data_IF_504254502145
#
_entry.id   IF_504254502145
#
_cell.length_a   1.000
_cell.length_b   1.000
_cell.length_c   1.000
_cell.angle_alpha   90.00
_cell.angle_beta   90.00
_cell.angle_gamma   90.00
#
_symmetry.space_group_name_H-M   'P 1'
#
loop_
_entity.id
_entity.type
_entity.pdbx_description
1 polymer ?
#
# COMPACT_ATOMS: atom_id res chain seq x y z
N UNK A 1 54.51 45.86 26.61
CA UNK A 1 53.85 45.65 25.65
C UNK A 1 52.59 45.16 25.15
N UNK A 2 51.61 46.11 25.81
CA UNK A 2 50.38 46.43 25.18
C UNK A 2 49.68 45.19 24.07
N UNK A 3 48.97 44.58 23.79
CA UNK A 3 47.61 44.95 24.70
C UNK A 3 47.07 45.19 23.05
N UNK A 4 45.86 44.04 22.94
CA UNK A 4 44.11 45.11 22.57
C UNK A 4 43.50 43.74 22.58
N UNK A 5 41.99 43.36 23.74
CA UNK A 5 40.97 42.93 23.85
C UNK A 5 40.12 43.73 22.81
N UNK A 6 39.16 43.42 21.88
CA UNK A 6 37.94 43.80 21.46
C UNK A 6 36.65 43.28 22.03
N UNK A 7 35.71 44.49 22.78
CA UNK A 7 34.83 44.76 22.88
C UNK A 7 33.83 44.79 22.16
N UNK A 8 32.62 43.96 22.20
CA UNK A 8 31.40 44.39 22.29
C UNK A 8 30.75 44.94 21.07
N UNK A 9 29.61 44.99 20.49
CA UNK A 9 28.59 45.52 19.57
C UNK A 9 27.40 44.55 20.07
N UNK A 10 26.29 45.03 20.69
CA UNK A 10 25.25 44.62 20.72
C UNK A 10 24.27 45.99 20.11
N UNK A 11 23.34 45.66 19.18
CA UNK A 11 22.16 46.94 19.28
C UNK A 11 21.33 46.58 20.05
N UNK A 12 20.44 47.89 20.35
CA UNK A 12 19.33 48.07 21.62
C UNK A 12 17.91 47.72 20.72
N UNK A 13 17.07 47.48 22.29
CA UNK A 13 15.66 47.39 22.13
C UNK A 13 14.95 48.60 21.38
N UNK A 14 13.89 48.42 20.71
CA UNK A 14 12.78 49.42 20.62
C UNK A 14 11.48 49.54 20.01
N UNK A 15 10.55 49.28 20.49
CA UNK A 15 9.36 49.46 19.72
C UNK A 15 8.17 48.31 19.69
N UNK A 16 7.27 48.39 20.50
CA UNK A 16 6.15 49.09 21.40
C UNK A 16 5.01 48.56 20.20
N UNK A 17 3.95 48.14 20.67
CA UNK A 17 2.50 47.86 20.05
C UNK A 17 1.87 49.31 20.06
N UNK A 18 0.37 49.09 19.51
CA UNK A 18 -0.55 48.86 20.00
C UNK A 18 -1.73 48.25 19.71
N UNK A 19 -2.47 47.48 19.89
CA UNK A 19 -3.95 47.39 20.34
C UNK A 19 -4.96 47.74 19.76
N UNK A 20 -6.44 47.46 19.87
CA UNK A 20 -7.16 47.65 19.24
C UNK A 20 -8.17 46.91 18.10
N UNK A 21 -9.12 46.09 18.20
CA UNK A 21 -10.37 46.14 18.92
C UNK A 21 -11.42 44.62 18.71
N UNK A 22 -12.39 44.63 19.60
CA UNK A 22 -13.38 44.12 20.25
C UNK A 22 -14.59 44.15 19.88
N UNK A 23 -15.50 43.60 18.91
CA UNK A 23 -17.25 43.36 18.87
C UNK A 23 -17.77 44.00 17.96
N UNK A 24 -19.37 44.21 18.17
CA UNK A 24 -20.16 43.06 18.03
C UNK A 24 -21.06 42.80 17.13
N UNK A 25 -21.63 41.34 16.64
CA UNK A 25 -23.00 41.13 16.29
C UNK A 25 -23.81 41.95 15.58
N UNK A 26 -24.48 41.10 15.07
CA UNK A 26 -26.55 41.93 14.56
C UNK A 26 -27.14 39.92 13.93
N UNK A 27 -28.16 39.87 14.83
CA UNK A 27 -29.25 38.36 14.61
C UNK A 27 -29.75 38.87 13.48
N UNK A 28 -30.39 37.98 12.64
CA UNK A 28 -32.06 38.19 11.61
C UNK A 28 -32.47 36.52 11.51
N UNK A 29 -33.33 36.37 11.92
CA UNK A 29 -34.63 35.17 11.80
C UNK A 29 -35.43 35.54 10.72
N UNK A 30 -35.87 34.62 10.01
CA UNK A 30 -36.81 34.41 9.16
C UNK A 30 -37.41 33.15 9.04
N UNK A 31 -38.55 32.64 9.10
CA UNK A 31 -39.37 31.39 8.88
C UNK A 31 -40.33 31.59 7.75
N UNK A 32 -40.61 30.59 7.08
CA UNK A 32 -41.82 30.42 6.49
C UNK A 32 -42.34 29.95 4.94
N UNK A 33 -43.24 29.88 4.34
CA UNK A 33 -42.87 28.22 3.11
C UNK A 33 -44.33 29.10 2.27
N UNK A 34 -44.06 27.99 1.23
CA UNK A 34 -44.95 27.85 0.10
C UNK A 34 -44.03 27.18 -1.19
N UNK A 35 -44.46 26.86 -2.03
CA UNK A 35 -45.36 25.48 -1.96
C UNK A 35 -45.01 24.50 -3.27
N UNK A 36 -46.00 23.47 -3.58
CA UNK A 36 -46.34 23.39 -4.57
C UNK A 36 -45.72 23.24 -6.19
N UNK A 37 -45.51 22.04 -7.24
CA UNK A 37 -45.85 21.26 -7.74
C UNK A 37 -45.57 20.37 -8.38
N UNK A 38 -45.55 18.83 -8.43
CA UNK A 38 -45.25 18.29 -9.30
C UNK A 38 -46.14 17.05 -9.65
N UNK A 39 -46.27 16.98 -10.96
CA UNK A 39 -47.77 15.92 -11.34
C UNK A 39 -47.38 14.35 -10.92
N UNK A 40 -48.35 13.62 -11.37
CA UNK A 40 -49.09 12.22 -11.55
C UNK A 40 -48.17 11.89 -12.81
N UNK A 41 -47.34 10.69 -12.44
CA UNK A 41 -47.82 9.30 -13.48
C UNK A 41 -47.48 7.71 -12.99
N UNK A 42 -48.86 7.31 -13.53
CA UNK A 42 -49.01 6.04 -13.01
C UNK A 42 -47.92 4.75 -13.75
N UNK A 43 -48.14 3.62 -13.62
CA UNK A 43 -47.01 2.39 -13.57
C UNK A 43 -47.83 1.89 -14.62
N UNK A 44 -47.32 1.27 -15.48
CA UNK A 44 -46.98 0.43 -16.84
C UNK A 44 -45.78 -0.62 -16.91
N UNK A 45 -46.40 -1.88 -16.34
CA UNK A 45 -46.00 -3.28 -17.02
C UNK A 45 -45.15 -3.98 -16.59
N UNK A 46 -44.80 -4.74 -16.16
CA UNK A 46 -43.80 -6.31 -16.31
C UNK A 46 -44.18 -7.06 -17.81
N UNK A 47 -43.05 -7.19 -17.87
CA UNK A 47 -42.80 -8.28 -18.95
C UNK A 47 -42.01 -9.46 -18.77
N UNK A 48 -42.69 -10.43 -18.00
CA UNK A 48 -41.92 -11.83 -18.46
C UNK A 48 -41.47 -12.40 -19.88
N UNK A 49 -40.07 -12.76 -20.11
CA UNK A 49 -38.94 -13.09 -20.72
C UNK A 49 -38.49 -14.64 -20.53
N UNK A 50 -39.29 -15.74 -20.98
CA UNK A 50 -39.18 -16.93 -21.26
C UNK A 50 -36.99 -16.97 -20.80
N UNK A 51 -36.70 -18.17 -19.92
CA UNK A 51 -35.51 -18.78 -19.97
C UNK A 51 -35.62 -20.41 -21.03
N UNK A 52 -35.71 -20.32 -22.51
CA UNK A 52 -34.91 -21.69 -22.68
C UNK A 52 -33.86 -22.09 -22.46
N UNK A 53 -34.00 -23.16 -22.15
CA UNK A 53 -32.89 -24.08 -21.70
C UNK A 53 -32.38 -24.38 -22.69
N UNK A 54 -30.82 -24.75 -22.81
CA UNK A 54 -30.11 -25.33 -24.04
C UNK A 54 -28.92 -26.07 -22.90
N UNK A 55 -29.60 -27.39 -23.15
CA UNK A 55 -28.57 -28.70 -22.55
C UNK A 55 -27.24 -28.66 -23.43
N UNK A 56 -26.16 -28.83 -22.31
CA UNK A 56 -24.65 -28.95 -23.12
C UNK A 56 -23.86 -29.39 -22.12
N UNK A 57 -23.86 -31.18 -22.66
CA UNK A 57 -22.76 -31.50 -22.02
C UNK A 57 -21.34 -31.17 -21.20
N UNK A 58 -21.97 -31.92 -19.86
CA UNK A 58 -20.83 -32.26 -18.59
C UNK A 58 -19.84 -32.82 -19.19
N UNK A 59 -18.57 -31.97 -19.61
CA UNK A 59 -17.74 -33.00 -20.18
C UNK A 59 -16.93 -32.74 -18.18
N UNK A 60 -16.68 -33.48 -17.55
CA UNK A 60 -15.63 -33.58 -16.45
C UNK A 60 -14.49 -32.96 -16.77
N UNK A 61 -14.42 -31.87 -15.78
CA UNK A 61 -12.73 -31.30 -16.07
C UNK A 61 -11.90 -31.58 -14.94
N UNK A 62 -10.60 -32.45 -15.05
CA UNK A 62 -9.84 -33.41 -13.65
C UNK A 62 -9.80 -31.89 -12.96
N UNK A 63 -10.17 -31.96 -11.71
CA UNK A 63 -9.79 -30.85 -10.51
C UNK A 63 -8.19 -30.98 -10.32
N UNK A 64 -7.24 -30.08 -10.60
CA UNK A 64 -6.26 -30.11 -10.23
C UNK A 64 -6.24 -29.53 -8.88
N UNK A 65 -5.91 -30.04 -8.02
CA UNK A 65 -6.08 -30.08 -6.60
C UNK A 65 -4.57 -29.18 -5.75
N UNK A 66 -5.21 -27.82 -7.00
CA UNK A 66 -4.30 -26.38 -6.05
C UNK A 66 -4.37 -26.69 -4.46
N UNK A 67 -3.95 -27.16 -3.46
CA UNK A 67 -4.11 -27.09 -2.05
C UNK A 67 -4.58 -25.36 -2.10
N UNK A 68 -5.23 -25.40 -1.80
CA UNK A 68 -5.79 -23.70 -1.32
C UNK A 68 -4.38 -22.72 -0.37
N UNK A 69 -3.94 -22.42 -0.78
CA UNK A 69 -2.81 -21.86 -0.17
C UNK A 69 -3.53 -20.98 1.47
N UNK A 70 -3.13 -21.35 2.30
CA UNK A 70 -2.75 -21.55 3.99
C UNK A 70 -2.88 -20.36 4.36
N UNK A 71 -4.48 -19.62 4.59
CA UNK A 71 -4.35 -18.12 4.75
C UNK A 71 -3.38 -17.88 5.69
N UNK A 72 -2.29 -16.86 5.50
CA UNK A 72 -1.30 -16.35 6.38
C UNK A 72 -1.98 -15.75 7.50
N UNK A 73 -1.64 -15.81 8.52
CA UNK A 73 -2.02 -15.12 10.01
C UNK A 73 -0.96 -13.46 10.10
N UNK A 74 -1.16 -12.60 9.64
CA UNK A 74 -0.43 -11.43 9.82
C UNK A 74 -0.65 -11.33 11.56
N UNK A 75 0.75 -11.66 12.62
CA UNK A 75 0.34 -11.66 14.04
C UNK A 75 1.03 -10.21 14.22
N UNK A 76 0.44 -8.94 14.90
CA UNK A 76 0.73 -7.78 15.43
C UNK A 76 0.44 -7.48 16.33
N UNK A 77 1.28 -8.20 17.78
CA UNK A 77 1.05 -8.49 18.64
C UNK A 77 0.04 -9.12 19.35
N UNK A 78 -0.46 -9.32 21.00
CA UNK A 78 -1.53 -10.40 21.32
C UNK A 78 -2.26 -10.61 20.31
N UNK A 79 -3.04 -9.70 19.57
CA UNK A 79 -4.61 -10.15 18.61
C UNK A 79 -3.72 -10.44 17.08
N UNK A 80 -4.21 -11.84 17.22
CA UNK A 80 -4.21 -12.26 15.34
C UNK A 80 -4.82 -11.70 14.38
N UNK A 81 -5.06 -10.94 14.24
CA UNK A 81 -5.80 -10.22 12.96
C UNK A 81 -5.46 -10.73 11.72
N UNK A 82 -6.53 -11.65 11.07
CA UNK A 82 -6.51 -12.37 10.04
C UNK A 82 -6.24 -11.23 8.72
N UNK A 83 -5.49 -11.81 7.43
CA UNK A 83 -5.20 -10.80 6.69
C UNK A 83 -6.70 -10.46 6.06
N UNK A 84 -7.94 -11.69 6.09
CA UNK A 84 -9.13 -11.33 5.93
C UNK A 84 -10.02 -9.85 5.87
N UNK A 85 -9.74 -9.32 7.38
CA UNK A 85 -10.17 -8.52 8.22
C UNK A 85 -10.35 -6.97 7.66
N UNK A 86 -9.09 -7.16 6.51
CA UNK A 86 -8.53 -5.29 6.32
C UNK A 86 -8.92 -6.25 4.95
N UNK A 87 -9.72 -4.49 4.43
CA UNK A 87 -9.90 -3.83 3.35
C UNK A 87 -8.46 -4.33 2.47
N UNK A 88 -8.37 -4.40 0.88
CA UNK A 88 -7.56 -4.53 0.29
C UNK A 88 -7.13 -2.69 -0.28
N UNK A 89 -8.31 -2.28 -0.08
CA UNK A 89 -8.50 -0.34 -0.04
C UNK A 89 -7.47 0.49 0.97
N UNK A 90 -7.53 -1.03 2.46
CA UNK A 90 -7.03 -0.17 3.48
C UNK A 90 -5.32 -0.68 3.22
N UNK A 91 -5.20 -1.32 3.00
CA UNK A 91 -3.86 -2.21 2.62
C UNK A 91 -2.52 -1.33 1.66
N UNK A 92 -3.13 -1.00 0.51
CA UNK A 92 -2.77 -0.09 -0.83
C UNK A 92 -2.81 1.24 0.13
N UNK A 93 -3.47 1.83 0.83
CA UNK A 93 -3.35 3.00 1.60
C UNK A 93 -1.88 3.04 2.93
N UNK A 94 -1.86 2.18 3.46
CA UNK A 94 -0.73 1.61 4.36
C UNK A 94 0.68 1.61 3.48
N UNK A 95 0.43 1.29 2.33
CA UNK A 95 1.92 1.40 1.33
C UNK A 95 2.16 2.50 0.80
N UNK A 96 1.17 3.57 1.10
CA UNK A 96 1.62 4.53 0.50
C UNK A 96 1.85 5.60 1.80
N UNK A 97 1.34 5.28 2.90
CA UNK A 97 1.70 5.90 4.45
C UNK A 97 3.44 5.29 4.85
N UNK A 98 3.31 4.36 3.95
CA UNK A 98 4.91 4.07 4.83
C UNK A 98 5.80 4.39 3.51
N UNK A 99 5.74 4.80 2.44
CA UNK A 99 6.33 5.49 1.31
C UNK A 99 6.25 6.75 2.04
N UNK A 100 5.29 8.05 2.67
CA UNK A 100 4.86 8.54 2.91
C UNK A 100 5.92 9.48 4.18
N UNK A 101 6.33 8.50 4.86
CA UNK A 101 6.56 8.58 6.16
C UNK A 101 8.17 8.45 6.03
N UNK A 102 8.36 7.24 5.01
CA UNK A 102 9.81 6.95 5.06
C UNK A 102 10.45 8.65 4.46
N UNK A 103 9.90 9.57 3.37
CA UNK A 103 10.09 10.82 3.39
C UNK A 103 10.23 11.43 4.31
N UNK A 104 9.66 11.87 5.46
CA UNK A 104 9.59 12.16 6.82
C UNK A 104 10.90 11.96 7.47
N UNK A 105 10.83 10.77 7.54
CA UNK A 105 12.37 10.52 8.31
C UNK A 105 12.99 10.77 7.48
N UNK A 106 13.44 10.61 6.35
CA UNK A 106 15.12 11.34 5.56
C UNK A 106 14.68 12.75 5.62
N UNK A 107 14.04 13.08 6.22
CA UNK A 107 13.84 14.96 6.39
C UNK A 107 13.99 15.20 7.84
N UNK A 108 14.26 14.20 8.58
CA UNK A 108 14.47 14.42 9.80
C UNK A 108 13.23 14.94 10.89
N UNK A 109 12.09 14.27 10.04
CA UNK A 109 10.95 14.74 10.81
C UNK A 109 10.89 13.44 12.08
N UNK A 110 10.39 14.00 13.38
CA UNK A 110 10.40 12.76 14.59
C UNK A 110 8.78 12.43 14.54
N UNK A 111 8.17 13.44 14.40
CA UNK A 111 7.13 13.39 14.72
C UNK A 111 5.66 14.32 14.25
N UNK A 112 4.66 13.28 13.50
CA UNK A 112 3.91 14.00 12.52
C UNK A 112 2.31 13.71 13.08
N UNK A 113 1.51 14.57 12.73
CA UNK A 113 -0.12 14.32 13.07
C UNK A 113 -0.85 13.88 12.36
N UNK A 114 -2.00 13.58 12.27
CA UNK A 114 -2.44 13.02 11.02
C UNK A 114 -2.78 14.03 10.21
N UNK A 115 -3.12 14.99 10.63
CA UNK A 115 -3.53 16.01 10.21
C UNK A 115 -2.44 17.10 9.06
N UNK A 116 -1.36 17.11 9.85
CA UNK A 116 0.03 17.59 8.86
C UNK A 116 0.38 16.76 7.45
N UNK A 117 0.07 15.28 8.11
CA UNK A 117 0.42 14.06 6.97
C UNK A 117 -0.94 13.83 6.03
N UNK A 118 -1.98 14.23 6.30
CA UNK A 118 -3.12 14.54 5.31
C UNK A 118 -2.76 16.00 4.35
N UNK A 119 -2.51 16.75 4.67
CA UNK A 119 -2.09 18.13 4.25
C UNK A 119 -0.29 18.00 3.10
N UNK A 120 0.42 17.60 3.82
CA UNK A 120 1.24 17.32 3.28
C UNK A 120 1.54 16.11 1.51
N UNK A 121 0.69 15.27 1.80
CA UNK A 121 0.29 14.20 1.11
C UNK A 121 -1.06 14.27 0.39
N UNK A 122 -1.57 14.97 0.48
CA UNK A 122 -3.05 15.37 -0.02
C UNK A 122 -3.79 14.17 0.28
N UNK A 123 -3.87 13.99 1.42
CA UNK A 123 -4.97 12.44 1.94
C UNK A 123 -5.51 12.88 3.01
N UNK A 124 -6.20 12.03 3.54
CA UNK A 124 -7.70 12.37 4.34
C UNK A 124 -7.34 12.07 5.83
N UNK A 125 -7.21 13.10 6.70
CA UNK A 125 -6.48 12.71 8.10
C UNK A 125 -7.47 12.27 9.07
N UNK A 126 -8.81 12.25 9.25
CA UNK A 126 -9.75 10.81 9.79
C UNK A 126 -9.72 9.35 8.86
N UNK A 127 -9.44 9.41 7.52
CA UNK A 127 -9.31 8.01 7.09
C UNK A 127 -7.70 7.90 7.80
N UNK A 128 -7.12 8.86 7.34
CA UNK A 128 -5.94 8.23 7.92
C UNK A 128 -5.71 7.14 9.53
N UNK A 129 -7.02 8.48 10.43
CA UNK A 129 -6.73 8.09 11.81
C UNK A 129 -7.69 6.37 11.76
N UNK A 130 -8.88 6.13 10.37
CA UNK A 130 -9.40 5.15 11.32
C UNK A 130 -8.48 3.86 10.90
N UNK A 131 -8.01 4.31 9.69
CA UNK A 131 -6.98 3.06 8.72
C UNK A 131 -5.78 2.37 10.49
N UNK A 132 -4.75 3.26 10.54
CA UNK A 132 -4.32 3.25 11.77
C UNK A 132 -4.33 2.66 12.63
N UNK A 133 -5.69 3.39 13.43
CA UNK A 133 -6.30 2.68 14.54
C UNK A 133 -6.50 1.10 14.68
N UNK A 134 -6.24 0.65 13.08
CA UNK A 134 -6.55 -0.70 13.24
C UNK A 134 -5.53 -1.80 12.95
N UNK A 135 -4.42 -0.79 13.27
CA UNK A 135 -3.07 -1.66 13.56
C UNK A 135 -2.64 -1.35 14.80
N UNK A 136 -3.23 -0.85 15.93
CA UNK A 136 -2.90 -0.81 17.83
C UNK A 136 -2.93 1.15 17.70
N UNK A 137 -2.81 1.20 19.09
CA UNK A 137 -2.68 3.11 19.35
C UNK A 137 -1.47 3.31 19.06
N UNK A 138 -1.29 3.94 18.02
CA UNK A 138 -0.63 4.84 17.44
C UNK A 138 -0.32 6.04 17.98
N UNK A 139 0.05 6.12 19.74
CA UNK A 139 0.24 7.15 20.36
C UNK A 139 -0.56 7.80 20.96
N UNK A 140 0.35 8.65 22.00
CA UNK A 140 -0.65 9.63 23.01
C UNK A 140 -1.17 10.89 22.52
N UNK A 141 -2.83 10.81 22.80
CA UNK A 141 -3.88 11.54 22.37
C UNK A 141 -3.35 13.48 22.85
N UNK A 142 -3.58 13.57 21.06
CA UNK A 142 -3.09 15.40 21.28
C UNK A 142 -1.62 15.56 20.67
N UNK A 143 -0.36 14.29 20.70
CA UNK A 143 1.08 14.11 20.65
C UNK A 143 1.69 14.01 19.13
N UNK A 144 0.73 13.47 18.05
CA UNK A 144 0.71 13.38 16.90
C UNK A 144 1.62 11.27 16.95
N UNK A 145 2.17 10.98 15.98
CA UNK A 145 2.62 9.96 15.73
C UNK A 145 4.19 9.62 15.83
N UNK A 146 4.86 9.27 16.27
CA UNK A 146 6.36 9.19 16.00
C UNK A 146 6.22 8.65 15.33
N UNK A 147 7.13 9.21 13.84
CA UNK A 147 7.54 8.72 12.34
C UNK A 147 7.99 6.81 12.53
N UNK A 148 9.28 7.05 13.21
CA UNK A 148 10.52 5.63 13.11
C UNK A 148 9.41 4.73 13.77
N UNK A 149 8.50 4.57 15.07
CA UNK A 149 7.43 3.31 15.12
C UNK A 149 6.85 3.53 14.13
N UNK A 150 6.05 4.53 13.72
CA UNK A 150 4.80 4.04 12.84
C UNK A 150 5.37 3.77 11.49
N UNK A 151 7.03 3.86 11.37
CA UNK A 151 7.45 3.00 9.90
C UNK A 151 7.16 1.74 10.28
N UNK A 152 7.56 1.18 11.55
CA UNK A 152 8.70 -0.18 11.86
C UNK A 152 7.17 -1.11 12.18
N UNK A 153 6.00 -0.47 12.57
CA UNK A 153 4.37 -1.53 13.22
C UNK A 153 4.32 -1.44 11.68
N UNK A 154 4.33 -0.32 10.74
CA UNK A 154 3.39 -0.59 9.02
C UNK A 154 3.88 -1.48 8.48
N UNK A 155 5.52 -1.64 8.75
CA UNK A 155 6.39 -2.20 8.14
C UNK A 155 6.26 -3.69 8.47
N UNK A 156 6.21 -4.22 9.58
CA UNK A 156 5.66 -5.78 10.20
C UNK A 156 4.05 -5.88 10.08
N UNK A 157 3.12 -4.62 9.95
CA UNK A 157 1.78 -5.19 9.35
C UNK A 157 1.47 -5.78 8.14
N UNK A 158 2.24 -4.92 7.48
CA UNK A 158 2.50 -5.94 5.65
C UNK A 158 3.52 -6.53 5.64
N UNK A 159 3.94 -7.57 6.52
CA UNK A 159 4.79 -8.60 6.38
C UNK A 159 6.39 -8.22 5.83
N UNK A 160 6.76 -6.81 6.23
CA UNK A 160 7.96 -6.47 5.17
C UNK A 160 9.42 -6.88 5.96
N UNK A 161 9.17 -7.42 7.42
CA UNK A 161 10.07 -7.87 8.46
C UNK A 161 10.72 -9.41 7.63
N UNK A 162 9.95 -9.99 6.82
CA UNK A 162 10.48 -11.28 6.60
C UNK A 162 10.77 -11.34 4.92
N UNK A 163 11.70 -12.46 4.56
CA UNK A 163 11.77 -12.54 3.75
C UNK A 163 10.87 -13.83 2.72
N UNK A 164 10.74 -13.38 1.75
CA UNK A 164 9.65 -13.37 0.68
C UNK A 164 10.15 -14.62 -0.73
N UNK A 165 10.36 -15.40 -0.62
CA UNK A 165 11.55 -16.44 -2.09
C UNK A 165 10.05 -15.67 -3.14
N UNK A 166 10.54 -15.50 -3.71
CA UNK A 166 10.06 -15.30 -5.02
C UNK A 166 10.55 -15.36 -6.46
N UNK A 167 10.17 -16.42 -7.56
CA UNK A 167 10.19 -16.70 -8.52
C UNK A 167 9.55 -16.16 -10.24
N UNK A 168 10.38 -15.64 -11.14
CA UNK A 168 10.18 -15.02 -12.21
C UNK A 168 9.78 -15.62 -13.24
N UNK A 169 8.65 -15.64 -14.06
CA UNK A 169 8.62 -16.36 -15.50
C UNK A 169 8.31 -15.50 -16.76
N UNK A 170 9.06 -16.17 -17.56
CA UNK A 170 9.81 -14.99 -18.63
C UNK A 170 10.90 -13.94 -18.96
N UNK A 171 11.86 -14.83 -19.02
CA UNK A 171 13.08 -13.29 -18.98
C UNK A 171 13.15 -12.63 -20.38
N UNK A 172 12.11 -11.94 -20.60
CA UNK A 172 12.08 -10.86 -21.52
C UNK A 172 12.72 -9.60 -21.39
N UNK A 173 12.49 -8.66 -21.84
CA UNK A 173 12.95 -7.26 -21.17
C UNK A 173 12.55 -6.99 -20.11
N UNK A 174 11.31 -6.98 -19.55
CA UNK A 174 10.83 -6.82 -17.97
C UNK A 174 11.31 -7.62 -16.68
N UNK A 175 11.43 -8.77 -17.30
CA UNK A 175 11.80 -10.08 -16.50
C UNK A 175 13.17 -10.18 -16.44
N UNK A 176 14.06 -9.84 -16.89
CA UNK A 176 15.33 -9.67 -16.65
C UNK A 176 15.94 -8.46 -16.05
N UNK A 177 14.90 -7.10 -16.21
CA UNK A 177 15.29 -5.82 -15.29
C UNK A 177 14.74 -6.36 -13.90
N UNK A 178 13.62 -7.20 -13.82
CA UNK A 178 13.20 -7.42 -12.22
C UNK A 178 14.57 -8.08 -11.72
N UNK A 179 14.53 -9.55 -12.52
CA UNK A 179 15.70 -10.24 -11.87
C UNK A 179 17.05 -9.73 -11.47
N UNK A 180 17.49 -8.49 -11.81
CA UNK A 180 18.27 -7.56 -12.02
C UNK A 180 18.30 -6.51 -10.78
N UNK A 181 16.96 -5.93 -10.97
CA UNK A 181 16.69 -4.96 -9.95
C UNK A 181 16.58 -5.31 -8.15
N UNK A 182 16.16 -6.58 -8.17
CA UNK A 182 15.20 -7.36 -7.41
C UNK A 182 16.72 -8.16 -6.31
N UNK A 183 17.85 -8.09 -7.03
CA UNK A 183 17.94 -8.78 -6.33
C UNK A 183 19.38 -8.07 -5.50
N UNK A 184 19.40 -6.49 -6.37
CA UNK A 184 20.19 -5.80 -5.67
C UNK A 184 20.10 -5.10 -4.65
N UNK A 185 18.12 -4.78 -4.30
CA UNK A 185 17.67 -3.80 -3.37
C UNK A 185 16.90 -3.90 -2.25
N UNK A 186 16.11 -5.34 -2.58
CA UNK A 186 15.18 -5.66 -1.04
C UNK A 186 15.94 -6.95 -0.35
N UNK A 187 15.68 -6.83 0.54
CA UNK A 187 16.00 -8.00 1.69
C UNK A 187 14.74 -8.83 2.47
N UNK A 188 13.75 -8.18 1.29
CA UNK A 188 12.23 -8.40 1.92
C UNK A 188 11.67 -9.77 0.63
N UNK A 189 12.29 -9.08 -0.35
CA UNK A 189 11.54 -10.03 -1.35
C UNK A 189 12.68 -10.44 -2.36
N UNK A 190 13.15 -12.14 -2.14
CA UNK A 190 14.29 -12.33 -2.80
C UNK A 190 14.26 -13.24 -4.22
N UNK A 191 14.83 -13.25 -5.04
CA UNK A 191 14.79 -13.71 -6.27
C UNK A 191 15.50 -15.21 -5.79
N UNK A 192 14.67 -15.90 -6.15
CA UNK A 192 15.09 -17.68 -5.55
C UNK A 192 15.48 -18.24 -7.08
N UNK A 193 14.77 -18.03 -8.13
CA UNK A 193 14.84 -18.16 -9.51
C UNK A 193 14.24 -17.77 -10.52
N UNK A 194 14.60 -18.24 -11.68
CA UNK A 194 14.11 -17.12 -13.08
C UNK A 194 14.19 -18.36 -14.03
N UNK A 195 12.99 -18.15 -14.76
CA UNK A 195 12.07 -19.65 -15.86
C UNK A 195 12.31 -18.90 -17.08
N UNK A 196 12.16 -19.21 -18.42
CA UNK A 196 11.82 -19.06 -19.64
C UNK A 196 11.84 -20.40 -20.47
N UNK A 197 10.92 -20.62 -21.39
CA UNK A 197 10.61 -21.78 -22.08
C UNK A 197 11.33 -21.13 -23.55
N UNK A 198 11.61 -20.77 -23.45
CA UNK A 198 12.88 -20.11 -24.53
C UNK A 198 14.51 -20.93 -24.79
N UNK A 199 14.28 -22.21 -25.62
CA UNK A 199 15.51 -23.06 -25.40
C UNK A 199 17.18 -22.23 -25.57
N UNK A 200 16.98 -20.97 -26.22
CA UNK A 200 18.07 -20.15 -26.44
C UNK A 200 18.57 -19.33 -24.95
N UNK A 201 17.69 -19.24 -24.23
CA UNK A 201 17.68 -18.61 -23.14
C UNK A 201 18.13 -19.42 -22.22
N UNK A 202 17.57 -20.48 -21.58
CA UNK A 202 17.75 -21.72 -20.81
C UNK A 202 19.34 -21.72 -20.76
N UNK A 203 19.72 -21.79 -19.57
CA UNK A 203 21.28 -21.98 -19.21
C UNK A 203 22.20 -20.63 -19.08
N UNK A 204 21.09 -19.21 -19.61
CA UNK A 204 22.04 -17.85 -19.36
C UNK A 204 21.95 -17.34 -18.08
N UNK A 205 23.06 -16.53 -17.64
CA UNK A 205 22.73 -15.98 -16.43
C UNK A 205 21.94 -14.30 -16.71
N UNK A 206 21.30 -14.39 -15.73
CA UNK A 206 20.85 -13.03 -15.33
C UNK A 206 20.56 -13.12 -13.73
N UNK A 207 21.14 -11.56 -13.52
CA UNK A 207 21.52 -10.88 -12.00
C UNK A 207 21.28 -12.53 -11.32
N UNK A 208 23.14 -12.87 -11.49
CA UNK A 208 23.61 -13.95 -10.47
C UNK A 208 22.93 -15.04 -10.90
N UNK A 209 21.54 -15.36 -11.20
CA UNK A 209 21.13 -16.50 -11.48
C UNK A 209 20.58 -17.08 -13.09
N UNK A 210 21.53 -18.03 -12.88
CA UNK A 210 20.71 -19.07 -13.82
C UNK A 210 19.29 -19.41 -14.35
N UNK A 211 19.10 -19.36 -15.57
CA UNK A 211 17.55 -19.08 -16.38
C UNK A 211 17.75 -20.85 -16.61
N UNK A 212 16.38 -21.15 -16.03
CA UNK A 212 16.26 -22.95 -15.77
C UNK A 212 14.57 -23.03 -16.95
N UNK A 213 14.65 -24.02 -17.32
CA UNK A 213 13.42 -24.27 -17.97
C UNK A 213 11.99 -24.12 -17.13
N UNK A 214 11.07 -23.58 -18.16
CA UNK A 214 9.72 -23.46 -16.98
C UNK A 214 8.99 -25.01 -16.75
N UNK A 215 9.24 -26.21 -17.01
CA UNK A 215 9.13 -27.16 -16.66
C UNK A 215 9.61 -27.75 -15.14
N UNK A 216 10.53 -27.25 -15.02
CA UNK A 216 11.51 -27.00 -13.59
C UNK A 216 10.37 -26.69 -12.53
N UNK A 217 9.49 -25.97 -12.67
CA UNK A 217 8.74 -24.86 -11.57
C UNK A 217 8.11 -25.71 -10.38
N UNK A 218 7.52 -26.90 -10.44
CA UNK A 218 7.14 -27.98 -9.07
C UNK A 218 8.43 -27.75 -8.47
N UNK A 219 9.72 -28.21 -8.80
CA UNK A 219 10.69 -28.57 -8.15
C UNK A 219 11.15 -27.50 -7.32
N UNK A 220 11.48 -26.34 -8.16
CA UNK A 220 11.91 -24.97 -7.65
C UNK A 220 11.34 -24.51 -6.62
N UNK A 221 9.56 -24.70 -7.04
CA UNK A 221 8.88 -24.02 -6.09
C UNK A 221 9.03 -24.74 -4.67
N UNK A 222 9.43 -26.08 -4.46
CA UNK A 222 9.56 -27.09 -3.36
C UNK A 222 10.76 -26.99 -2.84
N UNK A 223 11.69 -26.71 -3.37
CA UNK A 223 13.34 -26.37 -3.09
C UNK A 223 13.63 -25.32 -2.56
N UNK A 224 13.08 -24.08 -2.94
CA UNK A 224 13.24 -22.82 -2.58
C UNK A 224 12.07 -22.48 -1.75
N UNK A 225 11.11 -22.95 -1.31
CA UNK A 225 9.60 -22.56 -0.28
C UNK A 225 9.43 -21.44 -1.28
N UNK A 226 8.81 -21.17 -2.70
CA UNK A 226 8.10 -20.13 -3.39
C UNK A 226 7.34 -19.92 -2.99
N UNK A 227 6.85 -18.15 -2.70
CA UNK A 227 5.80 -17.94 -2.09
C UNK A 227 5.04 -17.17 -3.20
N UNK A 228 6.07 -16.50 -3.94
CA UNK A 228 5.57 -15.96 -5.03
C UNK A 228 5.80 -15.80 -6.27
N UNK A 229 5.12 -15.83 -7.20
CA UNK A 229 5.20 -16.08 -8.79
C UNK A 229 5.43 -14.78 -9.49
N UNK A 230 6.30 -14.33 -10.17
CA UNK A 230 6.15 -13.15 -11.03
C UNK A 230 5.77 -13.16 -12.40
N UNK A 231 4.44 -13.02 -12.94
CA UNK A 231 4.84 -13.21 -14.72
C UNK A 231 5.06 -12.50 -15.48
N UNK A 232 6.02 -12.38 -16.35
CA UNK A 232 6.81 -11.03 -17.12
C UNK A 232 6.57 -12.07 -18.59
N UNK A 233 5.47 -12.95 -18.85
CA UNK A 233 5.00 -13.26 -20.63
C UNK A 233 4.41 -12.61 -21.15
N UNK A 234 4.48 -12.85 -22.71
CA UNK A 234 3.29 -12.13 -23.87
C UNK A 234 1.93 -12.43 -22.42
N UNK A 235 0.93 -11.74 -23.36
CA UNK A 235 -0.02 -11.43 -22.54
C UNK A 235 -1.15 -12.89 -23.01
N UNK A 236 -1.14 -13.59 -24.04
CA UNK A 236 -1.33 -14.61 -24.85
C UNK A 236 -0.57 -16.01 -24.17
N UNK A 237 0.36 -16.09 -23.07
CA UNK A 237 1.00 -17.18 -22.95
C UNK A 237 0.69 -16.78 -21.15
N UNK A 238 0.60 -15.79 -20.80
CA UNK A 238 0.09 -15.51 -19.59
C UNK A 238 -0.49 -16.92 -18.54
N UNK A 239 -1.81 -17.66 -19.20
CA UNK A 239 -2.65 -18.28 -18.55
C UNK A 239 -2.24 -19.99 -18.18
N UNK A 240 -1.36 -19.78 -19.45
CA UNK A 240 -0.34 -21.24 -19.88
C UNK A 240 0.88 -21.73 -19.16
N UNK A 241 1.43 -20.24 -18.60
CA UNK A 241 2.79 -20.11 -18.28
C UNK A 241 2.79 -20.44 -16.84
#
# INVERSE_FOLDING_TARGET
MAGRRRRRHRPDRSLLLPTGGLHPLHEGRGQGPRGSVDRQLGPRRRRHRDRRRIDSGNVARPAVGLDRPRHRVVVLGERKIRAVDISSLTLNRLSLYLRCLRTLQEQGIERISSQKLADQFNLSAPLIRKDLAQFGEFGIRGTGYEVEHLIDRLHSALGLDQQHPLLVVGMGSLGTALARYLDFNDATFRVVAVLDNDPAKVGRVVGGLTIRHTDELEEIVREHGVEIGVLTVPAEAAQTA
#
